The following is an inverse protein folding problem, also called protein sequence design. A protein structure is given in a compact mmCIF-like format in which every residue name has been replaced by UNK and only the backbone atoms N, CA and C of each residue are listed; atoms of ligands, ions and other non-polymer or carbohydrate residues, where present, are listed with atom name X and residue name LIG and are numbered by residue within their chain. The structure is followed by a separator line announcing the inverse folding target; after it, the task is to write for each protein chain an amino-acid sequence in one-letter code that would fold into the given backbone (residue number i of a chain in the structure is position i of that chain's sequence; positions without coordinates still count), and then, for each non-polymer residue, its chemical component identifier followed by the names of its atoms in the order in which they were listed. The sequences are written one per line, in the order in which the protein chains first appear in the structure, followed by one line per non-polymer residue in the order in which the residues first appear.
data_IF_658313727332
#
_entry.id   IF_658313727332
#
_cell.length_a   1.000
_cell.length_b   1.000
_cell.length_c   1.000
_cell.angle_alpha   90.00
_cell.angle_beta   90.00
_cell.angle_gamma   90.00
#
_symmetry.space_group_name_H-M   'P 1'
#
loop_
_entity.id
_entity.type
_entity.pdbx_description
1 polymer ?
#
# COMPACT_ATOMS: atom_id res chain seq x y z
N UNK A 1 23.74 -18.60 24.73
CA UNK A 1 23.17 -17.27 24.71
C UNK A 1 21.88 -17.29 25.05
N UNK A 2 22.13 -16.28 26.34
CA UNK A 2 20.61 -15.84 26.65
C UNK A 2 19.73 -15.09 25.74
N UNK A 3 18.51 -15.30 25.25
CA UNK A 3 17.75 -13.89 24.06
C UNK A 3 17.41 -13.06 25.24
N UNK A 4 17.99 -11.88 24.88
CA UNK A 4 17.14 -10.56 25.34
C UNK A 4 15.45 -10.92 24.68
N UNK A 5 14.29 -10.84 25.07
CA UNK A 5 12.86 -10.27 24.66
C UNK A 5 12.32 -9.14 25.29
N UNK A 6 12.69 -7.66 24.16
CA UNK A 6 12.18 -6.36 24.76
C UNK A 6 10.64 -6.29 24.11
N UNK A 7 10.11 -5.87 24.99
CA UNK A 7 8.17 -5.98 25.68
C UNK A 7 8.19 -4.60 25.35
N UNK A 8 7.39 -4.08 24.59
CA UNK A 8 6.68 -2.57 23.96
C UNK A 8 5.81 -2.22 25.27
N UNK A 9 6.25 -1.77 26.23
CA UNK A 9 5.34 -0.83 26.92
C UNK A 9 4.44 0.28 26.63
N UNK A 10 4.68 0.61 25.30
CA UNK A 10 4.16 2.13 25.11
C UNK A 10 2.55 2.10 24.98
N UNK A 11 2.02 3.14 24.31
CA UNK A 11 0.44 2.94 24.03
C UNK A 11 0.29 1.88 22.67
N UNK A 12 -0.74 1.32 22.63
CA UNK A 12 -1.68 0.23 22.07
C UNK A 12 -0.81 0.95 20.21
N UNK A 13 -0.13 -0.07 19.97
CA UNK A 13 0.72 0.81 18.47
C UNK A 13 -0.47 1.31 17.67
N UNK A 14 -0.76 2.01 16.71
CA UNK A 14 -1.84 2.67 16.13
C UNK A 14 -2.42 1.62 15.15
N UNK A 15 -3.42 1.12 15.34
CA UNK A 15 -4.19 -0.07 14.39
C UNK A 15 -4.17 0.17 12.54
N UNK A 16 -3.38 -0.25 11.99
CA UNK A 16 -3.05 -0.07 10.56
C UNK A 16 -4.57 -0.23 9.60
N UNK A 17 -5.43 1.10 9.83
CA UNK A 17 -5.95 0.81 9.29
C UNK A 17 -5.95 1.51 7.98
N UNK A 18 -6.21 0.36 6.63
CA UNK A 18 -6.13 0.11 5.38
C UNK A 18 -6.33 1.15 4.33
N UNK A 19 -7.55 2.26 5.13
CA UNK A 19 -8.24 3.28 4.70
C UNK A 19 -7.77 4.36 5.35
N UNK A 20 -6.95 4.86 6.50
CA UNK A 20 -6.62 5.44 6.68
C UNK A 20 -4.96 5.61 5.98
N UNK A 21 -4.79 4.76 5.55
CA UNK A 21 -3.15 4.63 4.99
C UNK A 21 -3.34 4.39 3.98
N UNK A 22 -4.14 4.28 3.10
CA UNK A 22 -4.43 3.86 1.31
C UNK A 22 -3.48 4.92 0.50
N UNK A 23 -3.12 6.14 1.30
CA UNK A 23 -1.72 6.70 0.39
C UNK A 23 -0.83 6.06 0.69
N UNK A 24 -0.40 5.36 2.00
CA UNK A 24 0.94 5.24 2.36
C UNK A 24 0.59 4.13 1.18
N UNK A 25 0.29 3.06 1.43
CA UNK A 25 0.01 1.82 0.98
C UNK A 25 1.00 2.19 -0.91
N UNK A 26 0.11 2.73 -1.55
CA UNK A 26 -0.11 3.14 -2.62
C UNK A 26 1.32 3.57 -3.06
N UNK A 27 2.15 4.59 -2.05
CA UNK A 27 3.48 5.16 -2.18
C UNK A 27 4.22 3.97 -1.92
N UNK A 28 3.90 3.15 -0.97
CA UNK A 28 5.14 2.10 -0.55
C UNK A 28 5.09 1.03 -1.89
N UNK A 29 3.78 0.78 -2.69
CA UNK A 29 3.65 -0.34 -3.90
C UNK A 29 4.49 0.68 -5.32
N UNK A 30 4.60 2.13 -5.30
CA UNK A 30 5.23 2.64 -5.88
C UNK A 30 6.89 2.92 -6.41
N UNK A 31 7.19 2.79 -4.79
CA UNK A 31 8.66 2.60 -4.29
C UNK A 31 8.92 1.17 -4.18
N UNK A 32 8.07 0.13 -4.58
CA UNK A 32 8.98 -1.16 -4.74
C UNK A 32 9.01 -1.28 -6.23
N UNK A 33 8.15 -0.91 -6.76
CA UNK A 33 8.20 -0.98 -8.34
C UNK A 33 9.78 -0.01 -9.01
N UNK A 34 9.71 1.39 -8.51
CA UNK A 34 11.30 2.07 -8.75
C UNK A 34 12.07 1.35 -8.23
N UNK A 35 12.34 0.41 -7.41
CA UNK A 35 13.42 -0.52 -6.96
C UNK A 35 13.50 -1.24 -7.58
N UNK A 36 12.80 -2.21 -8.08
CA UNK A 36 12.94 -3.45 -9.34
C UNK A 36 13.12 -2.78 -10.48
N UNK A 37 12.67 -1.67 -10.88
CA UNK A 37 12.93 -0.88 -11.94
C UNK A 37 14.69 -0.78 -12.27
N UNK A 38 14.94 -0.03 -10.49
CA UNK A 38 16.51 0.53 -10.76
C UNK A 38 17.49 -0.73 -10.80
N UNK A 39 16.91 -1.89 -10.53
CA UNK A 39 17.96 -3.38 -10.30
C UNK A 39 18.00 -3.99 -11.25
N UNK A 40 17.02 -3.49 -12.58
CA UNK A 40 16.84 -4.17 -14.19
C UNK A 40 16.21 -5.23 -13.86
N UNK A 41 15.47 -5.52 -12.66
CA UNK A 41 14.04 -6.48 -13.03
C UNK A 41 13.16 -6.34 -13.35
N UNK A 42 12.82 -5.01 -13.60
CA UNK A 42 11.69 -4.69 -14.50
C UNK A 42 12.40 -4.01 -15.87
N UNK A 43 11.78 -4.29 -17.21
CA UNK A 43 11.62 -3.22 -18.15
C UNK A 43 11.36 -2.01 -18.26
N UNK A 44 11.41 -1.06 -18.83
CA UNK A 44 10.83 0.32 -18.55
C UNK A 44 9.28 0.56 -19.18
N UNK A 45 9.36 -0.88 -19.72
CA UNK A 45 7.60 -1.26 -20.07
C UNK A 45 6.75 -1.77 -19.16
N UNK A 46 7.47 -2.77 -18.67
CA UNK A 46 6.52 -3.83 -17.56
C UNK A 46 6.25 -2.61 -16.34
N UNK A 47 7.12 -1.71 -15.93
CA UNK A 47 6.99 -0.57 -15.40
C UNK A 47 5.63 0.46 -15.63
N UNK A 48 6.18 0.46 -16.44
CA UNK A 48 5.07 1.58 -16.66
C UNK A 48 3.07 0.52 -17.10
N UNK A 49 3.55 -0.60 -17.12
CA UNK A 49 2.37 -1.71 -16.78
C UNK A 49 2.06 -1.63 -15.62
N UNK A 50 3.06 -1.60 -15.07
CA UNK A 50 2.46 -1.85 -13.37
C UNK A 50 1.74 -0.91 -12.74
N UNK A 51 2.78 0.69 -13.15
CA UNK A 51 1.82 1.74 -12.78
C UNK A 51 0.44 2.06 -13.75
N UNK A 52 -0.05 1.65 -14.71
CA UNK A 52 -1.16 1.52 -15.20
C UNK A 52 -2.29 0.60 -14.16
N UNK A 53 -1.93 -0.74 -13.91
CA UNK A 53 -2.69 -1.30 -13.55
C UNK A 53 -3.04 -0.98 -11.80
N UNK A 54 -1.97 -0.42 -11.23
CA UNK A 54 -1.87 0.25 -9.99
C UNK A 54 -3.11 1.14 -9.56
N UNK A 55 -2.94 2.56 -10.86
CA UNK A 55 -3.69 3.37 -10.90
C UNK A 55 -5.42 2.61 -11.41
N UNK A 56 -5.45 1.83 -12.11
CA UNK A 56 -7.14 1.00 -12.52
C UNK A 56 -7.29 0.09 -10.69
N UNK A 57 -6.82 -0.18 -9.88
CA UNK A 57 -6.87 -0.28 -8.75
C UNK A 57 -7.31 0.58 -8.13
N UNK A 58 -6.99 1.48 -8.16
CA UNK A 58 -7.08 3.25 -7.11
C UNK A 58 -8.62 3.30 -7.46
N UNK A 59 -8.78 3.63 -9.03
CA UNK A 59 -10.01 4.40 -9.78
C UNK A 59 -11.64 2.95 -8.65
N UNK A 60 -11.13 1.87 -8.72
CA UNK A 60 -12.01 0.73 -8.29
C UNK A 60 -12.29 0.64 -6.84
N UNK A 61 -11.15 1.29 -6.28
CA UNK A 61 -11.27 1.17 -5.05
C UNK A 61 -12.73 2.10 -4.42
N UNK A 62 -11.84 3.36 -5.04
CA UNK A 62 -12.43 4.98 -4.95
C UNK A 62 -14.44 4.62 -4.97
N UNK A 63 -14.84 4.19 -6.13
CA UNK A 63 -15.95 3.69 -6.75
C UNK A 63 -16.86 2.99 -5.54
N UNK A 64 -15.79 1.79 -4.95
CA UNK A 64 -16.57 1.22 -4.16
C UNK A 64 -16.85 1.85 -2.80
N UNK A 65 -15.65 2.73 -2.12
CA UNK A 65 -15.98 3.05 -1.48
C UNK A 65 -17.45 4.05 -1.35
N UNK A 66 -17.39 4.81 -2.42
CA UNK A 66 -18.70 5.92 -2.83
C UNK A 66 -19.93 4.99 -2.76
N UNK A 67 -20.10 4.05 -3.16
CA UNK A 67 -20.72 3.05 -2.76
C UNK A 67 -21.73 2.62 -1.49
N UNK A 68 -20.55 1.87 -0.93
CA UNK A 68 -20.62 1.73 0.33
C UNK A 68 -21.32 2.99 1.64
N UNK A 69 -20.77 3.90 0.96
CA UNK A 69 -21.07 4.97 2.17
C UNK A 69 -22.50 5.79 1.18
N UNK A 70 -22.86 5.59 -0.03
CA UNK A 70 -24.17 5.73 -0.33
C UNK A 70 -25.34 4.06 0.32
N UNK A 71 -25.22 3.34 0.86
CA UNK A 71 -26.03 2.56 1.43
C UNK A 71 -25.75 2.14 2.72
N UNK A 72 -25.03 2.98 3.36
CA UNK A 72 -24.92 2.66 4.67
C UNK A 72 -25.73 4.58 5.62
N UNK A 73 -26.41 5.01 4.59
CA UNK A 73 -27.80 6.11 4.87
C UNK A 73 -28.65 5.76 4.98
#
# INVERSE_FOLDING_TARGET
MAHREFIYIGKPLPKLDEKEHAAFFLNLQKGILLSLKQRNLLTPAQYQECLAELGKRESKNQIRNTIKQKHSL
#
